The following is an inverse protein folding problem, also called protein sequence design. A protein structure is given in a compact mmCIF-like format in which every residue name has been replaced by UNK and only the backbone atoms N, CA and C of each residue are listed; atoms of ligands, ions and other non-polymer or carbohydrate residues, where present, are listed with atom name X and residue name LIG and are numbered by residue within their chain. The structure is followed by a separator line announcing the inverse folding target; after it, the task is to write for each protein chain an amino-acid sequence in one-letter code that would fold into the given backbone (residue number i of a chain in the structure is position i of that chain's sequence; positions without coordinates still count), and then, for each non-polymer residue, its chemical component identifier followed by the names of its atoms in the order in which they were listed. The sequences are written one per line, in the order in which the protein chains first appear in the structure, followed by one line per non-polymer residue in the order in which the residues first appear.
data_IF_196516908232
#
_entry.id   IF_196516908232
#
_cell.length_a   1.000
_cell.length_b   1.000
_cell.length_c   1.000
_cell.angle_alpha   90.00
_cell.angle_beta   90.00
_cell.angle_gamma   90.00
#
_symmetry.space_group_name_H-M   'P 1'
#
loop_
_entity.id
_entity.type
_entity.pdbx_description
1 polymer ?
#
# COMPACT_ATOMS: atom_id res chain seq x y z
N UNK A 1 0.23 10.14 18.82
CA UNK A 1 -0.33 8.02 19.53
C UNK A 1 -0.48 8.48 20.89
N UNK A 2 -1.59 8.77 21.66
CA UNK A 2 -1.94 8.45 22.86
C UNK A 2 -2.95 7.85 23.38
N UNK A 3 -2.75 6.53 24.01
CA UNK A 3 -3.75 5.72 24.27
C UNK A 3 -4.79 6.56 25.24
N UNK A 4 -4.80 7.21 26.07
CA UNK A 4 -5.51 8.49 26.72
C UNK A 4 -6.84 8.86 25.92
N UNK A 5 -6.32 9.26 24.43
CA UNK A 5 -7.05 9.95 23.78
C UNK A 5 -7.96 9.09 22.53
N UNK A 6 -7.18 8.08 22.37
CA UNK A 6 -8.02 7.26 21.57
C UNK A 6 -7.76 5.47 22.06
N UNK A 7 -8.43 4.82 23.18
CA UNK A 7 -8.52 4.25 23.79
C UNK A 7 -8.20 2.76 23.36
N UNK A 8 -9.60 2.41 22.45
CA UNK A 8 -9.50 1.28 21.63
C UNK A 8 -8.82 1.24 20.30
N UNK A 9 -8.38 0.23 20.02
CA UNK A 9 -7.21 -0.64 18.77
C UNK A 9 -8.51 0.22 17.57
N UNK A 10 -7.52 0.92 16.51
CA UNK A 10 -8.14 0.78 15.35
C UNK A 10 -7.92 -0.31 14.14
N UNK A 11 -9.24 -0.32 14.12
CA UNK A 11 -9.50 -1.67 12.85
C UNK A 11 -9.53 -0.89 11.74
N UNK A 12 -8.67 -0.92 10.49
CA UNK A 12 -8.83 -1.03 9.24
C UNK A 12 -9.68 -1.98 8.23
N UNK A 13 -10.74 -1.86 8.05
CA UNK A 13 -11.95 -2.67 6.92
C UNK A 13 -11.65 -2.57 5.95
N UNK A 14 -11.37 -3.38 4.50
CA UNK A 14 -11.10 -3.31 3.58
C UNK A 14 -12.27 -4.46 2.91
N UNK A 15 -12.74 -4.71 2.33
CA UNK A 15 -14.61 -5.72 2.16
C UNK A 15 -14.41 -6.09 3.51
N UNK A 16 -13.95 -7.47 3.37
CA UNK A 16 -14.20 -8.32 4.59
C UNK A 16 -13.16 -8.41 5.57
N UNK A 17 -12.21 -7.74 5.21
CA UNK A 17 -10.48 -8.14 5.39
C UNK A 17 -10.24 -7.20 6.47
N UNK A 18 -9.99 -7.15 7.85
CA UNK A 18 -10.11 -6.55 9.09
C UNK A 18 -8.30 -6.72 9.40
N UNK A 19 -8.07 -5.47 9.37
CA UNK A 19 -6.33 -5.10 10.18
C UNK A 19 -6.33 -4.41 10.95
N UNK A 20 -5.78 -5.05 11.97
CA UNK A 20 -5.39 -4.20 13.30
C UNK A 20 -6.56 -4.92 14.46
N UNK A 21 -6.44 -4.63 16.01
CA UNK A 21 -7.42 -5.08 16.71
C UNK A 21 -7.43 -6.32 16.97
N UNK A 22 -5.94 -7.09 16.87
CA UNK A 22 -5.76 -8.58 16.87
C UNK A 22 -6.13 -9.28 16.18
N UNK A 23 -6.78 -8.46 14.58
CA UNK A 23 -7.11 -9.52 13.64
C UNK A 23 -5.55 -9.29 13.01
N UNK A 24 -4.84 -10.81 12.18
CA UNK A 24 -3.91 -10.94 11.16
C UNK A 24 -4.12 -10.91 10.24
N UNK A 25 -3.74 -10.25 8.88
CA UNK A 25 -3.86 -9.99 7.76
C UNK A 25 -2.41 -10.79 7.15
N UNK A 26 -2.36 -11.41 6.00
CA UNK A 26 -1.34 -12.12 5.23
C UNK A 26 -1.69 -11.14 3.48
N UNK A 27 -1.13 -10.00 3.63
CA UNK A 27 -0.66 -9.60 2.36
C UNK A 27 0.46 -10.11 1.10
N UNK A 28 -0.04 -10.67 0.55
CA UNK A 28 1.18 -11.31 -0.31
C UNK A 28 0.88 -11.19 -1.93
N UNK A 29 1.71 -10.80 -2.86
CA UNK A 29 2.14 -11.10 -4.22
C UNK A 29 3.32 -10.80 -4.59
N UNK A 30 3.49 -10.52 -6.13
CA UNK A 30 5.05 -10.13 -6.62
C UNK A 30 5.23 -8.95 -6.78
N UNK A 31 6.85 -8.93 -6.93
CA UNK A 31 7.24 -7.33 -6.08
C UNK A 31 6.80 -6.46 -7.33
N UNK A 32 7.08 -6.68 -9.07
CA UNK A 32 5.97 -6.01 -10.25
C UNK A 32 5.10 -7.19 -10.83
N UNK A 33 3.90 -6.50 -11.14
CA UNK A 33 3.00 -6.61 -12.12
C UNK A 33 3.80 -7.04 -13.67
N UNK A 34 4.18 -7.42 -14.02
CA UNK A 34 4.91 -8.04 -15.64
C UNK A 34 4.16 -8.66 -16.82
N UNK A 35 3.17 -9.57 -16.58
CA UNK A 35 2.18 -10.25 -17.04
C UNK A 35 0.94 -10.42 -16.88
N UNK A 36 -0.50 -11.05 -17.64
CA UNK A 36 -1.35 -11.48 -16.93
C UNK A 36 -1.51 -12.99 -16.31
N UNK A 37 -0.72 -13.36 -17.36
CA UNK A 37 -0.47 -14.87 -16.60
C UNK A 37 0.38 -15.14 -15.49
N UNK A 38 1.23 -14.22 -15.26
CA UNK A 38 1.79 -14.23 -13.96
C UNK A 38 1.22 -13.87 -12.72
N UNK A 39 0.29 -12.62 -12.51
CA UNK A 39 -0.25 -11.89 -11.66
C UNK A 39 -1.38 -12.85 -11.52
N UNK A 40 -2.12 -13.08 -12.63
CA UNK A 40 -3.21 -14.24 -12.32
C UNK A 40 -2.60 -15.57 -11.73
N UNK A 41 -1.90 -16.44 -12.03
CA UNK A 41 -0.94 -17.52 -11.38
C UNK A 41 -0.56 -17.05 -9.57
N UNK A 42 0.02 -16.28 -9.72
CA UNK A 42 0.64 -16.00 -8.47
C UNK A 42 -0.68 -15.78 -6.92
N UNK A 43 -2.25 -15.22 -7.83
CA UNK A 43 -3.19 -14.71 -7.13
C UNK A 43 -3.85 -15.73 -6.70
N UNK A 44 -4.01 -16.49 -7.60
CA UNK A 44 -4.14 -18.40 -7.25
C UNK A 44 -3.21 -18.71 -5.86
N UNK A 45 -2.16 -18.64 -6.50
CA UNK A 45 -1.17 -19.31 -5.54
C UNK A 45 -1.61 -19.29 -4.05
N UNK A 46 -1.19 -17.99 -3.84
CA UNK A 46 -0.93 -16.89 -2.66
C UNK A 46 -2.64 -17.19 -1.65
N UNK A 47 -3.42 -16.87 -2.45
CA UNK A 47 -4.91 -17.24 -2.20
C UNK A 47 -5.18 -18.67 -1.65
N UNK A 48 -4.60 -19.73 -2.40
CA UNK A 48 -4.64 -20.68 -2.05
C UNK A 48 -3.87 -21.09 -0.70
N UNK A 49 -2.43 -20.64 -0.29
CA UNK A 49 -1.63 -20.28 0.56
C UNK A 49 -1.93 -19.68 2.02
N UNK A 50 -3.55 -19.32 1.61
CA UNK A 50 -4.38 -18.17 3.38
C UNK A 50 -3.99 -16.94 3.11
N UNK A 51 -3.92 -16.06 1.94
CA UNK A 51 -3.24 -14.96 1.66
C UNK A 51 -4.77 -14.15 2.20
N UNK A 52 -5.24 -12.74 2.60
CA UNK A 52 -6.08 -11.98 2.40
C UNK A 52 -6.18 -11.41 1.43
N UNK A 53 -5.19 -10.60 0.56
CA UNK A 53 -4.87 -9.52 0.05
C UNK A 53 -4.04 -9.75 -1.19
N UNK A 54 -3.98 -9.50 -2.28
CA UNK A 54 -3.29 -9.40 -3.32
C UNK A 54 -2.68 -8.04 -2.96
N UNK A 55 -1.48 -8.31 -3.43
CA UNK A 55 -0.25 -6.92 -3.65
C UNK A 55 0.18 -7.33 -5.07
N UNK A 56 0.67 -6.09 -5.77
CA UNK A 56 1.78 -6.10 -6.95
C UNK A 56 2.21 -4.45 -7.24
N UNK A 57 3.15 -4.52 -7.81
CA UNK A 57 3.89 -3.37 -7.60
C UNK A 57 3.18 -2.64 -9.68
N UNK A 58 2.35 -2.19 -9.90
CA UNK A 58 1.77 -1.40 -11.17
C UNK A 58 3.33 -0.22 -11.85
N UNK A 59 3.50 0.58 -10.70
CA UNK A 59 4.55 1.67 -10.94
C UNK A 59 6.02 1.64 -9.87
N UNK A 60 7.12 1.42 -10.35
CA UNK A 60 7.60 0.82 -9.62
C UNK A 60 9.23 1.94 -9.44
N UNK A 61 9.42 2.50 -8.28
CA UNK A 61 10.59 3.85 -7.96
C UNK A 61 12.15 2.71 -8.20
N UNK A 62 12.87 3.15 -9.11
CA UNK A 62 13.92 2.85 -9.45
C UNK A 62 15.11 3.42 -9.42
N UNK A 63 16.24 2.76 -8.49
CA UNK A 63 17.55 3.89 -8.31
C UNK A 63 17.94 4.26 -9.96
N UNK A 64 17.73 3.12 -10.79
CA UNK A 64 18.30 3.53 -12.32
C UNK A 64 17.53 3.81 -13.17
N UNK A 65 17.68 5.16 -14.06
CA UNK A 65 16.43 5.11 -14.81
C UNK A 65 16.44 4.12 -16.10
N UNK A 66 17.41 3.09 -16.41
CA UNK A 66 17.30 2.14 -16.86
C UNK A 66 16.31 0.25 -17.04
N UNK A 67 15.94 1.02 -15.47
CA UNK A 67 15.23 -0.35 -14.81
C UNK A 67 13.66 -0.07 -15.17
N UNK A 68 13.38 -1.50 -15.05
CA UNK A 68 11.14 -1.95 -15.03
C UNK A 68 11.07 -0.74 -14.32
N UNK A 69 10.23 0.01 -15.06
CA UNK A 69 9.85 1.43 -13.96
C UNK A 69 8.11 0.39 -14.15
N UNK A 70 7.73 -0.33 -14.18
CA UNK A 70 6.40 -0.87 -14.13
C UNK A 70 5.51 -0.91 -15.12
N UNK A 71 4.15 -1.39 -15.61
CA UNK A 71 3.34 -1.08 -16.69
C UNK A 71 2.09 -0.40 -16.33
N UNK A 72 2.61 0.66 -14.94
CA UNK A 72 1.75 1.80 -14.88
C UNK A 72 0.15 1.39 -14.89
N UNK A 73 -0.71 1.82 -15.91
CA UNK A 73 -2.05 1.92 -15.92
C UNK A 73 -2.38 0.33 -16.56
N UNK A 74 -1.98 -0.29 -17.37
CA UNK A 74 -1.68 -1.54 -17.57
C UNK A 74 -1.63 -2.49 -16.64
N UNK A 75 -0.35 -2.02 -15.97
CA UNK A 75 -0.45 -3.12 -14.93
C UNK A 75 -1.62 -2.88 -13.64
N UNK A 76 -2.18 -1.98 -13.50
CA UNK A 76 -3.31 -1.74 -12.73
C UNK A 76 -4.43 -2.57 -13.40
N UNK A 77 -4.56 -2.38 -14.30
CA UNK A 77 -6.14 -3.38 -15.13
C UNK A 77 -5.79 -4.77 -14.87
N UNK A 78 -4.53 -5.35 -15.06
CA UNK A 78 -3.83 -6.92 -14.81
C UNK A 78 -4.20 -7.08 -13.09
N UNK A 79 -3.98 -6.38 -12.19
CA UNK A 79 -4.22 -6.13 -11.14
C UNK A 79 -5.94 -6.77 -10.80
N UNK A 80 -6.65 -5.74 -11.51
CA UNK A 80 -8.02 -5.89 -11.17
C UNK A 80 -8.82 -7.19 -12.05
N UNK A 81 -7.81 -7.63 -13.19
CA UNK A 81 -8.23 -9.27 -13.44
C UNK A 81 -7.92 -10.38 -12.66
N UNK A 82 -7.07 -10.13 -11.76
CA UNK A 82 -6.32 -11.42 -10.81
C UNK A 82 -7.56 -11.09 -9.88
N UNK A 83 -7.94 -10.02 -9.27
CA UNK A 83 -9.50 -9.52 -8.25
C UNK A 83 -10.31 -10.76 -8.72
N UNK A 84 -10.94 -10.18 -10.13
CA UNK A 84 -11.93 -10.58 -10.82
C UNK A 84 -11.59 -12.46 -10.65
N UNK A 85 -10.56 -12.80 -10.66
CA UNK A 85 -10.54 -14.59 -10.85
C UNK A 85 -10.19 -14.68 -9.61
N UNK A 86 -10.00 -14.18 -8.32
CA UNK A 86 -9.62 -14.70 -6.92
C UNK A 86 -10.48 -14.22 -5.82
N UNK A 87 -10.77 -12.81 -6.13
CA UNK A 87 -11.88 -11.93 -4.82
C UNK A 87 -11.27 -11.67 -3.86
N UNK A 88 -9.41 -11.71 -4.30
CA UNK A 88 -8.75 -11.08 -3.40
C UNK A 88 -8.78 -9.14 -3.54
N UNK A 89 -9.00 -8.55 -2.20
CA UNK A 89 -8.77 -7.47 -2.04
C UNK A 89 -7.29 -6.83 -2.80
N UNK A 90 -6.83 -5.47 -3.47
CA UNK A 90 -5.69 -5.02 -3.68
C UNK A 90 -5.12 -4.39 -3.45
N UNK A 91 -3.59 -4.31 -3.12
CA UNK A 91 -2.83 -3.27 -2.25
C UNK A 91 -1.71 -2.80 -3.50
N UNK A 92 -1.74 -2.04 -3.78
CA UNK A 92 -0.26 -1.39 -4.65
C UNK A 92 0.04 -0.05 -4.64
N UNK A 93 1.04 0.37 -4.65
CA UNK A 93 1.84 1.32 -4.62
C UNK A 93 1.18 2.61 -5.85
N UNK A 94 0.72 3.84 -5.28
CA UNK A 94 1.02 5.25 -5.15
C UNK A 94 2.04 6.18 -5.40
N UNK A 95 2.34 6.89 -6.31
CA UNK A 95 3.99 7.47 -6.44
C UNK A 95 3.30 8.94 -6.94
N UNK A 96 2.37 9.30 -7.68
CA UNK A 96 2.12 10.54 -7.85
C UNK A 96 1.00 10.64 -7.85
N UNK A 97 0.20 11.75 -7.26
CA UNK A 97 -1.04 12.47 -7.18
C UNK A 97 -1.46 12.70 -8.89
N UNK A 98 -1.07 12.89 -9.48
CA UNK A 98 -1.78 12.73 -11.05
C UNK A 98 -2.08 11.39 -11.33
N UNK A 99 -1.44 10.72 -11.08
CA UNK A 99 -1.80 9.18 -11.41
C UNK A 99 -3.01 8.76 -10.22
N UNK A 100 -4.21 9.12 -9.58
CA UNK A 100 -4.64 9.46 -8.13
C UNK A 100 -6.30 8.33 -9.12
N UNK A 101 -6.77 9.17 -10.00
CA UNK A 101 -7.35 8.71 -11.14
C UNK A 101 -7.82 7.41 -11.14
N UNK A 102 -6.39 6.94 -11.33
CA UNK A 102 -6.42 5.43 -12.17
C UNK A 102 -6.50 4.45 -11.18
N UNK A 103 -6.08 4.97 -9.82
CA UNK A 103 -6.70 4.10 -8.64
C UNK A 103 -8.02 3.89 -7.75
N UNK A 104 -9.55 4.57 -8.79
CA UNK A 104 -10.80 3.62 -8.34
C UNK A 104 -10.77 2.94 -7.92
N UNK A 105 -10.40 1.77 -8.24
CA UNK A 105 -10.73 0.41 -8.11
C UNK A 105 -9.50 -0.27 -7.20
N UNK A 106 -8.86 0.22 -6.77
CA UNK A 106 -7.95 -0.41 -5.87
C UNK A 106 -8.38 -0.36 -4.52
N UNK A 107 -8.29 -1.02 -3.70
CA UNK A 107 -8.27 -1.31 -2.31
C UNK A 107 -7.79 -0.85 -1.37
N UNK A 108 -6.63 -0.32 -1.21
CA UNK A 108 -5.47 -0.36 -0.42
C UNK A 108 -4.60 0.68 -1.12
N UNK A 109 -4.33 1.83 -0.82
CA UNK A 109 -3.38 2.73 -1.75
C UNK A 109 -1.92 2.08 -0.96
N UNK A 110 -0.79 1.82 -1.28
CA UNK A 110 0.35 2.09 -0.37
C UNK A 110 1.18 2.96 -1.33
N UNK A 111 2.00 3.60 0.05
CA UNK A 111 2.88 4.56 -0.05
C UNK A 111 4.15 4.20 0.18
N UNK A 112 4.94 4.30 -0.85
CA UNK A 112 6.07 3.49 -0.78
C UNK A 112 7.31 4.34 0.47
N UNK A 113 8.34 3.67 1.18
CA UNK A 113 9.18 4.35 1.70
C UNK A 113 10.16 5.16 0.83
N UNK A 114 10.41 5.67 -0.17
CA UNK A 114 10.72 6.77 -0.80
C UNK A 114 9.77 7.98 -0.33
N UNK A 115 8.55 7.90 -0.48
CA UNK A 115 7.38 9.23 -0.56
C UNK A 115 6.65 8.66 1.01
N UNK A 116 7.62 8.47 1.86
CA UNK A 116 6.70 8.46 3.54
C UNK A 116 6.63 9.98 3.63
N UNK A 117 7.86 10.71 3.20
CA UNK A 117 7.77 12.42 3.67
C UNK A 117 7.46 12.86 2.42
N UNK A 118 6.84 12.25 0.96
CA UNK A 118 6.09 13.39 0.04
C UNK A 118 4.68 13.88 0.54
N UNK A 119 4.91 14.76 1.53
CA UNK A 119 4.06 15.69 2.43
C UNK A 119 3.04 15.74 1.33
N UNK A 120 2.98 16.36 0.15
CA UNK A 120 1.69 16.95 -0.52
C UNK A 120 1.06 15.15 -1.22
N UNK A 121 1.71 14.66 -1.26
CA UNK A 121 1.10 13.45 -1.99
C UNK A 121 0.19 13.13 -0.41
N UNK A 122 0.83 12.81 0.84
CA UNK A 122 -0.16 12.45 2.19
C UNK A 122 -0.93 13.15 2.22
N UNK A 123 -1.39 14.42 1.78
CA UNK A 123 -2.37 15.15 2.11
C UNK A 123 -3.68 14.85 0.87
N UNK A 124 -3.10 14.89 -0.33
CA UNK A 124 -4.53 14.29 -1.17
C UNK A 124 -5.06 12.97 -0.65
N UNK A 125 -4.14 12.00 -0.29
CA UNK A 125 -4.74 10.53 -0.15
C UNK A 125 -5.39 11.08 1.51
N UNK A 126 -4.94 11.76 2.09
CA UNK A 126 -5.79 11.88 2.98
C UNK A 126 -7.30 12.74 2.95
N UNK A 127 -7.47 12.92 1.26
CA UNK A 127 -9.06 13.70 1.36
C UNK A 127 -9.89 12.05 0.49
N UNK A 128 -8.88 11.40 0.36
CA UNK A 128 -9.78 10.26 -0.12
C UNK A 128 -9.90 9.04 1.16
N UNK A 129 -11.48 8.53 0.83
CA UNK A 129 -12.06 7.42 1.57
C UNK A 129 -11.03 6.00 1.68
N UNK A 130 -10.22 5.63 1.07
CA UNK A 130 -9.32 4.06 1.16
C UNK A 130 -8.73 4.44 2.01
N UNK A 131 -8.73 3.11 2.22
CA UNK A 131 -6.97 2.70 3.11
C UNK A 131 -5.70 3.08 2.97
N UNK A 132 -5.20 3.47 3.30
CA UNK A 132 -3.54 3.83 3.03
C UNK A 132 -2.59 3.40 4.06
N UNK A 133 -1.71 2.13 2.95
CA UNK A 133 -1.04 1.61 3.83
C UNK A 133 0.80 2.54 3.65
N UNK A 134 1.34 2.90 4.71
CA UNK A 134 2.09 4.06 4.73
C UNK A 134 3.29 3.21 5.46
N UNK A 135 4.50 2.77 4.35
CA UNK A 135 5.37 2.02 4.68
C UNK A 135 6.58 3.25 5.19
N UNK A 136 7.55 2.52 6.66
CA UNK A 136 8.21 3.41 6.98
C UNK A 136 9.77 3.94 6.21
N UNK A 137 10.56 5.50 6.04
CA UNK A 137 11.45 5.37 5.09
C UNK A 137 12.26 4.74 5.52
N UNK A 138 13.48 4.58 4.86
CA UNK A 138 14.68 3.73 4.31
C UNK A 138 14.77 4.27 5.86
N UNK A 139 15.41 5.09 6.41
CA UNK A 139 16.23 5.41 7.55
C UNK A 139 15.54 5.98 8.58
N UNK A 140 14.29 6.56 8.44
CA UNK A 140 13.34 7.12 9.41
C UNK A 140 12.90 6.80 10.51
N UNK A 141 12.94 7.54 11.90
CA UNK A 141 12.50 6.92 12.89
C UNK A 141 10.81 6.45 12.95
N UNK A 142 10.87 6.33 14.16
CA UNK A 142 9.08 5.63 13.86
C UNK A 142 8.29 6.66 14.61
N UNK A 143 8.92 7.92 14.91
CA UNK A 143 8.37 9.39 15.48
C UNK A 143 8.22 10.01 14.35
N UNK A 144 9.06 10.07 12.84
CA UNK A 144 8.91 10.10 11.46
C UNK A 144 7.78 9.68 11.13
N UNK A 145 7.37 8.01 11.30
CA UNK A 145 6.51 7.67 10.34
C UNK A 145 5.06 7.89 11.44
N UNK A 146 5.00 8.50 12.52
CA UNK A 146 3.87 8.70 12.95
C UNK A 146 3.47 10.45 12.58
N UNK A 147 4.30 11.31 12.56
CA UNK A 147 4.23 12.18 12.03
C UNK A 147 3.24 12.35 10.41
N UNK A 148 4.25 11.41 9.51
CA UNK A 148 3.51 11.34 8.26
C UNK A 148 2.16 10.88 7.76
N UNK A 149 2.01 10.14 8.66
CA UNK A 149 0.40 9.46 8.94
C UNK A 149 -0.38 10.70 9.48
N UNK A 150 0.16 11.28 10.59
CA UNK A 150 -0.51 12.56 10.93
C UNK A 150 -1.04 13.38 9.97
N UNK A 151 0.01 13.70 8.54
CA UNK A 151 -0.41 14.32 7.48
C UNK A 151 -1.42 13.81 6.49
N UNK A 152 -2.32 12.66 6.88
CA UNK A 152 -2.96 11.69 6.21
C UNK A 152 -4.00 12.30 7.20
N UNK A 153 -4.40 12.04 8.31
CA UNK A 153 -5.23 11.99 9.14
C UNK A 153 -5.40 13.36 9.31
N UNK A 154 -4.94 13.83 9.46
CA UNK A 154 -5.08 15.78 9.39
C UNK A 154 -5.53 15.97 8.41
N UNK A 155 -6.01 15.12 6.85
CA UNK A 155 -6.63 15.97 5.87
C UNK A 155 -7.72 15.25 5.79
N UNK A 156 -8.48 14.66 6.93
CA UNK A 156 -9.70 13.72 6.72
C UNK A 156 -9.58 12.16 6.62
N UNK A 157 -8.29 11.78 6.49
CA UNK A 157 -8.68 9.94 6.13
C UNK A 157 -7.78 9.31 7.71
N UNK A 158 -8.77 8.77 8.26
CA UNK A 158 -8.10 7.97 9.78
C UNK A 158 -7.23 6.53 8.94
N UNK A 159 -7.97 5.67 8.20
CA UNK A 159 -7.62 4.44 7.78
C UNK A 159 -6.07 4.41 7.05
N UNK A 160 -5.02 4.27 8.35
CA UNK A 160 -3.98 4.54 8.12
C UNK A 160 -3.31 3.30 8.69
N UNK A 161 -2.55 2.08 7.58
CA UNK A 161 -1.59 1.31 8.40
C UNK A 161 -0.52 1.53 7.98
N UNK A 162 0.02 1.18 8.89
CA UNK A 162 1.57 1.08 9.65
C UNK A 162 2.39 0.01 8.73
N UNK A 163 2.94 -0.01 8.53
CA UNK A 163 4.16 -0.93 7.65
C UNK A 163 5.68 -0.24 8.20
N UNK A 164 6.37 -1.21 8.89
CA UNK A 164 7.27 -1.25 9.37
C UNK A 164 8.80 -2.07 8.45
N UNK A 165 9.68 -1.66 8.36
CA UNK A 165 10.57 -2.33 7.46
C UNK A 165 12.06 -2.65 7.67
N UNK A 166 12.72 -2.89 6.90
CA UNK A 166 14.67 -2.80 7.31
C UNK A 166 14.63 -1.46 7.15
N UNK A 167 16.28 -1.15 8.04
CA UNK A 167 16.71 0.13 7.71
C UNK A 167 17.69 -0.27 6.41
N UNK A 168 17.88 0.74 5.61
CA UNK A 168 19.25 1.10 5.05
C UNK A 168 19.90 2.46 5.38
N UNK A 169 21.02 1.91 5.32
CA UNK A 169 22.19 3.63 5.58
C UNK A 169 22.57 3.18 4.18
N UNK A 170 23.96 4.52 4.18
CA UNK A 170 25.04 4.50 3.39
C UNK A 170 26.49 3.65 3.73
N UNK A 171 26.27 2.93 5.10
CA UNK A 171 27.63 2.30 5.49
C UNK A 171 26.40 0.63 5.28
N UNK A 172 27.73 -0.27 5.00
CA UNK A 172 27.58 -1.54 4.27
C UNK A 172 28.13 -2.79 4.91
#
# INVERSE_FOLDING_TARGET
CNRKYHPDDTVVQVGDVKIGGGNFCMIAGPCSVETEEQIVAVAKAVKASGANMLRGGAFKPRTSPYDFAGLKAEGLELLKIARQETGLPIVTEIMSITDLPLFDDVDVLQVGARNMQNFDLLRELGKTNKPILLKRGLANTLKELLMSAEYIMASGNEQVILCERGIRTFEK
#
